data_IF_484108706303
#
_entry.id   IF_484108706303
#
_cell.length_a   1.000
_cell.length_b   1.000
_cell.length_c   1.000
_cell.angle_alpha   90.00
_cell.angle_beta   90.00
_cell.angle_gamma   90.00
#
_symmetry.space_group_name_H-M   'P 1'
#
loop_
_entity.id
_entity.type
_entity.pdbx_description
1 polymer ?
#
# COMPACT_ATOMS: atom_id res chain seq x y z
N UNK A 1 7.25 -25.93 -11.10
CA UNK A 1 7.63 -24.63 -12.63
C UNK A 1 7.58 -22.84 -11.94
N UNK A 2 8.23 -22.73 -12.00
CA UNK A 2 8.32 -21.41 -11.32
C UNK A 2 7.14 -20.52 -12.17
N UNK A 3 6.71 -20.06 -12.01
CA UNK A 3 5.36 -19.35 -12.42
C UNK A 3 6.10 -17.98 -13.47
N UNK A 4 5.99 -17.49 -14.40
CA UNK A 4 6.81 -16.57 -15.04
C UNK A 4 5.47 -15.40 -15.46
N UNK A 5 4.40 -15.69 -14.93
CA UNK A 5 3.79 -14.22 -15.14
C UNK A 5 4.52 -13.49 -13.88
N UNK A 6 4.07 -12.39 -14.41
CA UNK A 6 4.45 -11.01 -13.70
C UNK A 6 3.74 -10.67 -12.30
N UNK A 7 3.93 -10.61 -11.35
CA UNK A 7 3.59 -10.52 -9.95
C UNK A 7 2.67 -9.35 -9.88
N UNK A 8 1.15 -9.24 -9.47
CA UNK A 8 0.09 -7.97 -9.19
C UNK A 8 0.42 -7.61 -7.97
N UNK A 9 1.16 -6.71 -7.23
CA UNK A 9 1.25 -6.37 -5.97
C UNK A 9 0.26 -5.05 -5.56
N UNK A 10 -0.58 -5.02 -4.88
CA UNK A 10 -0.96 -3.90 -3.99
C UNK A 10 -0.13 -2.83 -3.28
N UNK A 11 0.05 -1.92 -3.56
CA UNK A 11 1.23 -0.61 -3.01
C UNK A 11 -0.16 -0.12 -1.96
N UNK A 12 0.31 0.12 -0.99
CA UNK A 12 -0.78 1.06 -0.34
C UNK A 12 0.44 1.60 0.36
N UNK A 13 -0.05 3.47 0.23
CA UNK A 13 0.89 4.62 0.64
C UNK A 13 -0.18 5.47 2.21
N UNK A 14 0.40 4.73 3.26
CA UNK A 14 -0.41 4.95 3.98
C UNK A 14 -0.88 6.78 4.83
N UNK A 15 0.10 7.38 4.09
CA UNK A 15 0.29 8.87 4.53
C UNK A 15 -0.58 9.56 4.14
N UNK A 16 -1.32 10.55 4.76
CA UNK A 16 -2.50 11.33 4.12
C UNK A 16 -2.03 12.24 3.12
N UNK A 17 -2.60 12.62 2.35
CA UNK A 17 -2.89 13.87 1.59
C UNK A 17 -2.12 15.09 2.24
N UNK A 18 -2.60 15.68 3.04
CA UNK A 18 -1.51 16.27 3.55
C UNK A 18 0.47 16.18 4.22
N UNK A 19 0.23 15.27 4.45
CA UNK A 19 1.38 14.64 4.99
C UNK A 19 2.71 14.18 3.33
N UNK A 20 1.78 13.23 2.51
CA UNK A 20 2.54 13.32 1.58
C UNK A 20 2.78 14.83 0.85
N UNK A 21 2.16 15.73 0.76
CA UNK A 21 2.18 16.99 0.18
C UNK A 21 3.41 18.26 1.18
N UNK A 22 3.48 17.53 2.43
CA UNK A 22 4.10 18.38 3.36
C UNK A 22 5.83 17.86 3.29
N UNK A 23 5.55 16.39 2.75
CA UNK A 23 7.32 15.17 2.30
C UNK A 23 7.81 15.82 1.20
N UNK A 24 6.70 16.21 -0.08
CA UNK A 24 6.92 16.48 -1.16
C UNK A 24 7.69 17.51 -0.83
N UNK A 25 6.98 18.59 -0.51
CA UNK A 25 7.95 20.21 -0.41
C UNK A 25 8.69 20.51 0.85
N UNK A 26 9.47 19.26 1.04
CA UNK A 26 10.54 19.02 1.47
C UNK A 26 11.74 17.98 0.57
N UNK A 27 11.16 18.01 -0.41
CA UNK A 27 12.26 17.42 -1.50
C UNK A 27 12.08 15.52 -1.52
N UNK A 28 11.11 15.13 -0.67
CA UNK A 28 10.86 13.83 -0.83
C UNK A 28 10.32 12.90 -1.96
N UNK A 29 10.33 12.06 -2.42
CA UNK A 29 9.30 11.15 -3.27
C UNK A 29 8.33 10.78 -2.58
N UNK A 30 7.38 10.21 -3.42
CA UNK A 30 5.84 9.09 -2.41
C UNK A 30 6.86 7.72 -1.83
N UNK A 31 5.68 7.77 -0.85
CA UNK A 31 6.89 6.30 -0.41
C UNK A 31 6.03 5.26 -1.68
N UNK A 32 4.68 5.46 -1.56
CA UNK A 32 4.46 4.28 -3.36
C UNK A 32 5.67 4.14 -4.31
N UNK A 33 5.98 5.28 -4.72
CA UNK A 33 6.83 5.04 -6.28
C UNK A 33 8.54 4.63 -5.18
N UNK A 34 8.57 5.11 -4.17
CA UNK A 34 9.95 4.28 -3.75
C UNK A 34 9.73 2.67 -3.53
N UNK A 35 8.45 2.28 -3.62
CA UNK A 35 7.79 0.46 -3.35
C UNK A 35 7.57 0.04 -4.49
N UNK A 36 7.12 0.84 -5.86
CA UNK A 36 7.59 0.66 -7.12
C UNK A 36 8.45 0.36 -7.31
N UNK A 37 9.20 1.11 -7.33
CA UNK A 37 10.80 1.28 -8.02
C UNK A 37 11.71 0.09 -7.45
N UNK A 38 11.60 -0.11 -6.39
CA UNK A 38 12.53 -1.31 -5.77
C UNK A 38 11.46 -2.80 -5.60
N UNK A 39 10.39 -2.83 -5.77
CA UNK A 39 9.75 -4.07 -6.29
C UNK A 39 10.26 -4.05 -8.17
N UNK A 40 10.04 -3.40 -8.77
CA UNK A 40 10.17 -3.48 -10.35
C UNK A 40 11.61 -3.80 -10.47
N UNK A 41 12.36 -3.58 -9.86
CA UNK A 41 14.10 -3.79 -9.70
C UNK A 41 14.55 -5.35 -9.05
N UNK A 42 13.59 -5.57 -7.97
CA UNK A 42 13.95 -7.18 -7.18
C UNK A 42 13.14 -8.26 -8.23
N UNK A 43 11.72 -7.48 -8.52
CA UNK A 43 10.95 -8.94 -9.71
C UNK A 43 12.01 -9.62 -10.60
N UNK A 44 12.16 -10.63 -11.02
CA UNK A 44 12.81 -11.59 -12.15
C UNK A 44 11.81 -11.55 -13.35
N UNK A 45 10.49 -11.82 -12.84
CA UNK A 45 9.54 -12.10 -13.87
C UNK A 45 8.69 -11.03 -14.20
N UNK A 46 9.27 -9.58 -13.45
CA UNK A 46 7.84 -8.15 -13.46
C UNK A 46 7.04 -8.04 -12.43
N UNK A 47 6.47 -7.09 -12.26
CA UNK A 47 5.52 -6.59 -11.42
C UNK A 47 4.90 -5.68 -12.02
N UNK A 48 3.50 -6.04 -11.71
CA UNK A 48 2.64 -5.00 -12.26
C UNK A 48 2.45 -4.21 -10.85
N UNK A 49 2.10 -3.04 -10.10
CA UNK A 49 2.14 -2.27 -8.92
C UNK A 49 0.50 -1.27 -9.48
N UNK A 50 -0.22 -1.65 -8.73
CA UNK A 50 -1.55 -0.78 -8.13
C UNK A 50 -1.40 -0.10 -6.81
N UNK A 51 -1.42 1.78 -7.11
CA UNK A 51 -1.36 2.02 -5.75
C UNK A 51 -2.92 2.90 -4.98
N UNK A 52 -2.89 2.38 -4.16
CA UNK A 52 -3.96 3.29 -3.21
C UNK A 52 -3.45 4.61 -1.74
N UNK A 53 -4.28 4.91 -1.54
CA UNK A 53 -3.88 6.46 -0.11
C UNK A 53 -5.60 5.78 0.76
N UNK A 54 -5.43 4.85 1.22
CA UNK A 54 -7.00 4.52 2.39
C UNK A 54 -6.50 5.47 3.32
N UNK A 55 -5.30 6.41 3.61
CA UNK A 55 -6.09 7.16 4.56
C UNK A 55 -6.26 8.83 4.08
N UNK A 56 -6.63 8.34 2.92
CA UNK A 56 -7.80 9.49 2.19
C UNK A 56 -9.01 9.09 1.99
N UNK A 57 -9.98 10.16 2.56
CA UNK A 57 -11.82 9.57 2.26
C UNK A 57 -11.78 9.20 1.15
N UNK A 58 -12.84 8.20 0.97
CA UNK A 58 -13.73 7.61 -0.48
C UNK A 58 -12.44 6.65 -0.88
N UNK A 59 -11.24 6.39 -0.38
CA UNK A 59 -10.58 5.55 -1.68
C UNK A 59 -11.19 4.40 -1.58
N UNK A 60 -11.15 4.13 -3.13
CA UNK A 60 -11.57 2.35 -3.28
C UNK A 60 -10.37 1.69 -3.79
N UNK A 61 -10.16 0.38 -4.34
CA UNK A 61 -9.60 -0.47 -5.07
C UNK A 61 -9.86 0.61 -6.71
N UNK A 62 -9.02 -0.26 -7.50
CA UNK A 62 -9.36 0.21 -8.76
C UNK A 62 -10.70 -0.70 -9.12
N UNK A 63 -11.19 -0.22 -10.50
CA UNK A 63 -12.27 -0.29 -10.78
C UNK A 63 -12.27 -1.68 -11.03
N UNK A 64 -12.91 -2.56 -10.72
CA UNK A 64 -13.06 -4.25 -11.18
C UNK A 64 -12.33 -4.99 -10.40
N UNK A 65 -11.54 -4.72 -9.69
CA UNK A 65 -10.35 -5.25 -8.97
C UNK A 65 -10.83 -5.36 -7.41
N UNK A 66 -10.60 -6.61 -6.74
CA UNK A 66 -10.67 -7.27 -5.79
C UNK A 66 -9.81 -7.24 -5.06
N UNK A 67 -8.87 -7.30 -3.80
CA UNK A 67 -8.09 -7.22 -3.03
C UNK A 67 -7.33 -8.95 -3.14
N UNK A 68 -8.33 -10.01 -3.71
CA UNK A 68 -7.71 -11.50 -4.24
C UNK A 68 -7.06 -11.77 -5.44
N UNK A 69 -7.18 -10.68 -6.39
CA UNK A 69 -6.98 -10.60 -7.83
C UNK A 69 -5.34 -9.54 -7.53
N UNK A 70 -4.71 -9.24 -6.29
CA UNK A 70 -3.56 -9.28 -6.52
C UNK A 70 -2.48 -10.69 -5.17
N UNK A 71 -1.34 -10.89 -5.62
CA UNK A 71 -0.53 -11.80 -5.26
C UNK A 71 -0.09 -11.18 -4.18
N UNK A 72 0.18 -10.30 -3.78
CA UNK A 72 0.59 -9.68 -2.37
C UNK A 72 0.18 -8.27 -2.23
N UNK A 73 0.43 -7.43 -0.66
CA UNK A 73 -0.15 -6.35 -0.44
C UNK A 73 1.50 -6.02 0.14
N UNK A 74 1.62 -4.77 -0.64
CA UNK A 74 3.41 -3.89 0.54
C UNK A 74 2.63 -2.69 1.03
N UNK A 75 2.60 -2.22 2.48
CA UNK A 75 2.19 -1.27 2.70
C UNK A 75 3.74 -0.31 3.15
N UNK A 76 3.54 0.49 3.14
CA UNK A 76 4.31 1.94 3.45
C UNK A 76 3.79 2.49 5.04
N UNK A 77 5.19 2.32 5.99
CA UNK A 77 4.77 3.58 7.13
C UNK A 77 4.02 4.41 6.60
N UNK A 78 4.16 5.35 7.72
CA UNK A 78 3.22 6.87 8.00
C UNK A 78 3.67 7.50 8.96
N UNK A 79 3.30 8.86 9.41
CA UNK A 79 3.40 9.17 10.66
C UNK A 79 2.38 8.92 11.69
N UNK A 80 1.53 8.15 11.67
CA UNK A 80 0.20 7.74 12.53
C UNK A 80 1.14 6.94 13.40
N UNK A 81 0.05 6.95 14.38
CA UNK A 81 -0.22 6.08 15.47
C UNK A 81 -1.43 5.49 15.86
N UNK A 82 -1.50 4.42 16.19
CA UNK A 82 -2.46 3.40 16.02
C UNK A 82 -3.44 3.75 17.42
N UNK A 83 -2.95 4.34 18.54
CA UNK A 83 -3.89 4.97 19.81
C UNK A 83 -4.62 6.10 19.33
N UNK A 84 -4.14 7.05 17.93
CA UNK A 84 -4.48 8.32 18.13
C UNK A 84 -5.90 8.50 17.74
N UNK A 85 -6.70 7.34 17.67
CA UNK A 85 -8.08 7.57 17.53
C UNK A 85 -8.31 8.52 16.35
N UNK A 86 -7.79 8.86 15.30
CA UNK A 86 -8.05 9.63 14.21
C UNK A 86 -8.95 8.69 12.86
N UNK A 87 -9.84 9.83 11.87
CA UNK A 87 -10.72 8.32 11.32
C UNK A 87 -9.33 7.39 10.31
N UNK A 88 -8.90 8.01 9.17
CA UNK A 88 -7.53 8.02 8.80
C UNK A 88 -6.81 6.40 9.18
N UNK A 89 -6.63 6.20 10.82
CA UNK A 89 -6.29 5.02 11.21
C UNK A 89 -6.87 4.11 11.23
N UNK A 90 -8.46 4.22 11.41
CA UNK A 90 -9.35 3.17 11.66
C UNK A 90 -9.85 3.17 10.47
N UNK A 91 -9.81 3.64 8.95
CA UNK A 91 -10.27 3.15 7.32
C UNK A 91 -8.93 2.63 7.36
N UNK A 92 -7.61 2.84 7.66
CA UNK A 92 -6.37 1.82 7.48
C UNK A 92 -6.19 0.71 7.75
N UNK A 93 -6.92 0.89 9.36
CA UNK A 93 -6.77 -0.80 10.25
C UNK A 93 -8.25 -1.48 9.76
N UNK A 94 -9.19 -0.78 9.35
CA UNK A 94 -10.11 -1.57 8.73
C UNK A 94 -9.85 -2.29 7.43
N UNK A 95 -9.00 -1.64 6.57
CA UNK A 95 -8.31 -2.25 5.08
C UNK A 95 -7.36 -3.51 5.13
N UNK A 96 -6.22 -3.17 6.41
CA UNK A 96 -5.49 -3.88 7.14
C UNK A 96 -6.33 -5.49 7.53
N UNK A 97 -7.39 -5.24 7.88
CA UNK A 97 -8.32 -6.20 8.30
C UNK A 97 -8.84 -6.99 6.98
N UNK A 98 -9.50 -6.27 6.35
CA UNK A 98 -9.82 -6.94 4.68
C UNK A 98 -8.83 -8.03 3.92
N UNK A 99 -7.59 -7.35 4.21
CA UNK A 99 -6.41 -7.84 3.20
C UNK A 99 -6.16 -9.75 4.05
N UNK A 100 -6.31 -9.20 5.56
CA UNK A 100 -6.44 -10.29 6.29
C UNK A 100 -7.61 -11.51 5.82
N UNK A 101 -8.66 -11.07 6.16
CA UNK A 101 -9.78 -11.49 5.97
C UNK A 101 -9.69 -12.59 4.53
N UNK A 102 -9.59 -12.01 3.32
CA UNK A 102 -9.36 -12.36 2.35
C UNK A 102 -7.93 -13.01 1.97
N UNK A 103 -6.92 -13.48 2.91
CA UNK A 103 -5.88 -14.41 3.02
C UNK A 103 -4.67 -13.56 1.87
N UNK A 104 -4.65 -12.67 1.51
CA UNK A 104 -3.78 -12.01 0.67
C UNK A 104 -2.43 -12.02 1.57
N UNK A 105 -1.15 -12.30 1.15
CA UNK A 105 0.01 -12.01 2.18
C UNK A 105 0.43 -10.40 1.58
N UNK A 106 0.74 -10.03 2.60
CA UNK A 106 0.59 -8.48 3.03
C UNK A 106 2.54 -8.62 3.68
N UNK A 107 3.02 -7.81 3.76
CA UNK A 107 4.26 -6.71 3.97
C UNK A 107 4.11 -5.26 4.30
N UNK A 108 4.18 -5.01 5.42
CA UNK A 108 4.85 -3.71 5.96
C UNK A 108 5.93 -3.22 6.64
N UNK A 109 5.57 -2.07 6.60
CA UNK A 109 7.21 -1.47 7.34
C UNK A 109 6.41 -0.06 8.26
N UNK A 110 7.17 -0.47 9.59
CA UNK A 110 7.02 0.83 10.38
C UNK A 110 5.84 0.71 11.04
N UNK A 111 4.69 1.49 10.32
CA UNK A 111 3.29 1.79 11.19
C UNK A 111 2.83 0.97 10.60
N UNK A 112 3.09 0.45 9.86
CA UNK A 112 2.31 -0.96 8.81
C UNK A 112 2.81 -2.44 9.27
N UNK A 113 3.76 -2.44 10.17
CA UNK A 113 4.65 -3.99 10.63
C UNK A 113 3.85 -4.06 11.98
#
# INVERSE_FOLDING_TARGET
MVDTTALRILIIDGYTKVAREQLQSGGASLAADLYVKMLQRCAPTGVECDVIFPADSGVSLPVGETIQDYDGVAWTGCSSCVFSGEPDVAEQIEFARECYRRGVPAFGSCWAA
#
